data_IF_856570633375
#
_entry.id   IF_856570633375
#
_cell.length_a   1.000
_cell.length_b   1.000
_cell.length_c   1.000
_cell.angle_alpha   90.00
_cell.angle_beta   90.00
_cell.angle_gamma   90.00
#
_symmetry.space_group_name_H-M   'P 1'
#
loop_
_entity.id
_entity.type
_entity.pdbx_description
1 polymer ?
#
# COMPACT_ATOMS: atom_id res chain seq x y z
N UNK A 1 -48.38 -40.42 3.82
CA UNK A 1 -49.37 -39.55 3.08
C UNK A 1 -48.18 -38.41 3.40
N UNK A 2 -46.46 -38.60 2.64
CA UNK A 2 -46.39 -37.48 1.36
C UNK A 2 -46.47 -35.78 1.38
N UNK A 3 -45.94 -35.61 2.16
CA UNK A 3 -45.68 -34.03 2.17
C UNK A 3 -44.28 -33.97 1.97
N UNK A 4 -44.09 -33.68 0.42
CA UNK A 4 -42.77 -33.70 0.03
C UNK A 4 -41.62 -32.54 0.12
N UNK A 5 -40.45 -32.30 -0.41
CA UNK A 5 -39.56 -31.60 -0.21
C UNK A 5 -40.25 -29.86 -0.15
N UNK A 6 -39.79 -29.04 0.12
CA UNK A 6 -40.20 -27.38 0.40
C UNK A 6 -39.72 -27.05 -1.00
N UNK A 7 -40.21 -26.36 -2.00
CA UNK A 7 -39.74 -26.05 -3.22
C UNK A 7 -39.61 -24.38 -3.25
N UNK A 8 -38.00 -25.05 -2.95
CA UNK A 8 -37.24 -23.37 -2.89
C UNK A 8 -36.88 -22.83 -4.22
N UNK A 9 -38.27 -22.41 -4.91
CA UNK A 9 -38.23 -22.04 -6.29
C UNK A 9 -39.37 -20.45 -6.58
N UNK A 10 -39.31 -20.21 -5.37
CA UNK A 10 -39.59 -19.08 -4.93
C UNK A 10 -39.32 -17.91 -6.31
N UNK A 11 -40.27 -16.75 -6.80
CA UNK A 11 -40.05 -15.72 -7.39
C UNK A 11 -38.90 -14.68 -7.00
N UNK A 12 -38.44 -14.20 -5.31
CA UNK A 12 -37.91 -13.89 -4.91
C UNK A 12 -36.22 -14.76 -4.83
N UNK A 13 -36.17 -16.13 -4.84
CA UNK A 13 -34.76 -16.95 -5.11
C UNK A 13 -34.66 -16.59 -6.62
N UNK A 14 -35.46 -16.49 -7.35
CA UNK A 14 -35.03 -16.68 -8.78
C UNK A 14 -34.67 -14.97 -9.38
N UNK A 15 -35.46 -14.16 -8.54
CA UNK A 15 -34.79 -12.43 -8.50
C UNK A 15 -33.76 -12.77 -8.01
N UNK A 16 -32.91 -12.62 -6.80
CA UNK A 16 -31.72 -13.14 -5.70
C UNK A 16 -31.09 -13.83 -7.10
N UNK A 17 -31.32 -14.89 -7.71
CA UNK A 17 -30.15 -15.18 -8.80
C UNK A 17 -30.08 -14.67 -9.97
N UNK A 18 -31.04 -14.09 -10.26
CA UNK A 18 -30.63 -13.04 -11.45
C UNK A 18 -30.68 -11.89 -11.54
N UNK A 19 -30.43 -11.42 -10.16
CA UNK A 19 -30.01 -10.03 -9.64
C UNK A 19 -28.37 -10.33 -9.32
N UNK A 20 -27.61 -11.42 -9.30
CA UNK A 20 -26.72 -11.52 -9.21
C UNK A 20 -26.24 -11.58 -10.83
N UNK A 21 -25.95 -10.32 -11.37
CA UNK A 21 -24.92 -10.14 -13.05
C UNK A 21 -23.66 -10.57 -12.17
N UNK A 22 -23.04 -11.54 -13.14
CA UNK A 22 -21.60 -11.43 -12.92
C UNK A 22 -21.02 -10.00 -11.87
N UNK A 23 -20.48 -9.72 -11.94
CA UNK A 23 -19.66 -8.68 -11.09
C UNK A 23 -18.48 -8.57 -12.05
N UNK A 24 -17.95 -7.75 -13.15
CA UNK A 24 -17.02 -8.26 -13.91
C UNK A 24 -16.08 -9.02 -12.98
N UNK A 25 -15.42 -9.92 -13.14
CA UNK A 25 -14.28 -11.08 -12.73
C UNK A 25 -13.25 -10.68 -13.33
N UNK A 26 -13.39 -10.14 -15.06
CA UNK A 26 -12.50 -9.73 -15.78
C UNK A 26 -11.70 -8.40 -15.08
N UNK A 27 -12.40 -7.65 -14.25
CA UNK A 27 -11.61 -6.16 -13.65
C UNK A 27 -10.71 -7.22 -12.99
N UNK A 28 -10.79 -7.53 -11.73
CA UNK A 28 -9.82 -8.09 -11.06
C UNK A 28 -8.80 -9.27 -11.46
N UNK A 29 -9.07 -10.25 -12.71
CA UNK A 29 -8.01 -10.68 -13.23
C UNK A 29 -7.15 -9.69 -14.22
N UNK A 30 -7.79 -8.69 -14.46
CA UNK A 30 -7.04 -7.18 -15.01
C UNK A 30 -5.96 -6.87 -13.99
N UNK A 31 -6.25 -6.35 -12.75
CA UNK A 31 -5.69 -5.62 -12.17
C UNK A 31 -4.69 -6.41 -10.98
N UNK A 32 -4.83 -7.69 -10.93
CA UNK A 32 -3.97 -9.11 -10.87
C UNK A 32 -2.79 -9.02 -11.58
N UNK A 33 -3.24 -9.48 -13.00
CA UNK A 33 -2.29 -9.23 -14.36
C UNK A 33 -1.23 -8.04 -13.85
N UNK A 34 -1.50 -6.81 -13.93
CA UNK A 34 -1.05 -5.71 -13.97
C UNK A 34 -0.33 -5.80 -12.57
N UNK A 35 -0.98 -5.93 -11.53
CA UNK A 35 -0.11 -6.30 -10.27
C UNK A 35 1.34 -7.27 -10.23
N UNK A 36 0.65 -8.09 -11.17
CA UNK A 36 2.29 -9.27 -11.73
C UNK A 36 3.04 -8.68 -12.01
N UNK A 37 2.82 -7.96 -13.37
CA UNK A 37 3.71 -7.18 -14.12
C UNK A 37 4.06 -6.29 -13.04
N UNK A 38 3.83 -5.44 -12.32
CA UNK A 38 4.24 -4.44 -11.74
C UNK A 38 5.59 -5.04 -10.53
N UNK A 39 5.10 -7.05 -10.36
CA UNK A 39 5.91 -7.10 -9.32
C UNK A 39 7.11 -7.89 -9.80
N UNK A 40 7.18 -7.87 -11.09
CA UNK A 40 8.09 -8.69 -11.74
C UNK A 40 9.10 -7.58 -12.43
N UNK A 41 8.83 -6.72 -12.74
CA UNK A 41 8.97 -5.05 -12.79
C UNK A 41 10.23 -4.88 -11.64
N UNK A 42 9.38 -4.61 -10.44
CA UNK A 42 10.12 -4.48 -9.79
C UNK A 42 10.82 -5.36 -8.67
N UNK A 43 11.09 -6.32 -8.94
CA UNK A 43 12.29 -7.38 -8.70
C UNK A 43 13.19 -7.19 -10.00
N UNK A 44 13.28 -7.11 -11.14
CA UNK A 44 13.59 -6.76 -12.24
C UNK A 44 14.50 -5.51 -12.12
N UNK A 45 14.42 -4.29 -11.74
CA UNK A 45 14.70 -3.45 -11.13
C UNK A 45 15.76 -3.46 -10.39
N UNK A 46 15.11 -3.99 -9.00
CA UNK A 46 15.96 -4.72 -7.90
C UNK A 46 16.84 -5.39 -8.16
N UNK A 47 17.31 -6.47 -9.20
CA UNK A 47 18.35 -7.05 -9.47
C UNK A 47 19.28 -6.37 -10.01
N UNK A 48 18.96 -5.51 -10.62
CA UNK A 48 20.15 -4.23 -11.62
C UNK A 48 21.09 -3.76 -10.37
N UNK A 49 20.40 -3.78 -9.22
CA UNK A 49 21.12 -3.04 -8.03
C UNK A 49 22.80 -2.84 -7.83
N UNK A 50 23.44 -2.76 -8.05
CA UNK A 50 24.97 -3.03 -7.82
C UNK A 50 25.44 -3.24 -6.39
N UNK A 51 25.74 -4.29 -6.10
CA UNK A 51 26.28 -4.56 -4.95
C UNK A 51 27.74 -3.95 -4.74
N UNK A 52 27.72 -3.26 -3.65
CA UNK A 52 28.97 -2.73 -2.81
C UNK A 52 29.90 -3.97 -2.76
N UNK A 53 31.34 -3.67 -2.16
CA UNK A 53 32.25 -4.87 -1.52
C UNK A 53 31.96 -4.30 0.15
N UNK A 54 31.33 -3.11 0.57
CA UNK A 54 31.11 -3.08 1.89
C UNK A 54 29.60 -2.85 2.03
N UNK A 55 28.88 -3.76 1.28
CA UNK A 55 27.47 -4.02 1.74
C UNK A 55 27.38 -4.93 2.87
N UNK A 56 26.12 -4.26 3.32
CA UNK A 56 25.53 -5.26 4.77
C UNK A 56 25.29 -6.86 4.29
N UNK A 57 24.98 -7.65 5.38
CA UNK A 57 24.67 -9.18 5.10
C UNK A 57 23.68 -9.41 4.15
N UNK A 58 22.47 -8.28 4.22
CA UNK A 58 21.30 -8.35 3.53
C UNK A 58 20.70 -7.69 1.96
N UNK A 59 22.34 -6.74 1.73
CA UNK A 59 21.95 -6.32 1.14
C UNK A 59 21.07 -5.29 0.67
N UNK A 60 21.09 -4.51 -0.30
CA UNK A 60 20.24 -3.36 -0.56
C UNK A 60 19.10 -4.11 -1.92
N UNK A 61 18.86 -4.98 -2.00
CA UNK A 61 18.15 -6.26 -3.01
C UNK A 61 17.17 -7.02 -1.92
N UNK A 62 16.95 -6.74 -0.89
CA UNK A 62 16.26 -8.19 -0.16
C UNK A 62 15.24 -7.31 -0.29
N UNK A 63 14.92 -5.97 0.65
CA UNK A 63 13.51 -5.52 1.18
C UNK A 63 12.96 -5.57 -0.39
N UNK A 64 13.60 -4.74 -1.57
CA UNK A 64 12.77 -4.55 -3.25
C UNK A 64 12.34 -5.98 -3.24
N UNK A 65 12.97 -7.69 -3.44
CA UNK A 65 12.60 -8.69 -3.33
C UNK A 65 11.20 -9.20 -2.82
N UNK A 66 11.38 -8.46 -1.61
CA UNK A 66 10.57 -8.90 -0.26
C UNK A 66 9.30 -8.33 -0.55
N UNK A 67 9.16 -7.24 -1.11
CA UNK A 67 8.24 -6.51 -1.95
C UNK A 67 7.42 -7.06 -2.77
N UNK A 68 8.42 -7.16 -3.92
CA UNK A 68 7.74 -8.05 -5.22
C UNK A 68 7.45 -9.70 -4.93
N UNK A 69 8.07 -10.20 -3.77
CA UNK A 69 7.48 -11.40 -3.92
C UNK A 69 6.12 -11.18 -3.16
N UNK A 70 5.66 -10.76 -2.12
CA UNK A 70 4.38 -10.29 -1.40
C UNK A 70 3.47 -9.87 -2.40
N UNK A 71 3.42 -8.99 -3.32
CA UNK A 71 2.90 -8.42 -4.37
C UNK A 71 2.72 -9.34 -5.56
N UNK A 72 3.74 -10.20 -6.00
CA UNK A 72 3.46 -11.57 -6.96
C UNK A 72 2.43 -12.39 -6.53
N UNK A 73 2.69 -12.76 -5.15
CA UNK A 73 2.00 -13.85 -4.70
C UNK A 73 0.77 -13.41 -4.29
N UNK A 74 0.45 -12.06 -4.34
CA UNK A 74 -1.34 -11.61 -3.99
C UNK A 74 -1.96 -11.31 -5.26
N UNK A 75 -1.34 -10.72 -6.16
CA UNK A 75 -1.68 -10.70 -7.66
C UNK A 75 -2.12 -11.82 -8.06
N UNK A 76 -1.25 -12.97 -7.92
CA UNK A 76 -1.51 -14.38 -8.40
C UNK A 76 -3.06 -14.63 -7.84
N UNK A 77 -2.74 -14.53 -6.60
CA UNK A 77 -4.67 -14.70 -5.77
C UNK A 77 -5.10 -14.26 -6.37
N UNK A 78 -4.60 -13.03 -6.84
CA UNK A 78 -6.61 -12.12 -6.97
C UNK A 78 -6.89 -12.64 -8.51
N UNK A 79 -6.10 -12.34 -9.60
CA UNK A 79 -6.08 -13.03 -10.90
C UNK A 79 -6.95 -14.70 -10.89
N UNK A 80 -6.64 -15.27 -9.50
CA UNK A 80 -6.95 -17.13 -9.72
C UNK A 80 -8.40 -16.90 -9.46
N UNK A 81 -8.66 -16.07 -8.35
CA UNK A 81 -9.82 -16.04 -7.66
C UNK A 81 -10.60 -14.54 -7.51
N UNK A 82 -10.66 -14.37 -8.29
CA UNK A 82 -11.55 -13.13 -8.78
C UNK A 82 -12.40 -13.24 -7.72
N UNK A 83 -13.15 -11.58 -6.86
CA UNK A 83 -14.45 -11.75 -6.25
C UNK A 83 -14.91 -11.48 -7.19
N UNK A 84 -16.80 -11.83 -6.97
CA UNK A 84 -17.62 -12.01 -7.21
C UNK A 84 -18.51 -10.66 -7.44
N UNK A 85 -18.31 -9.64 -6.65
CA UNK A 85 -18.27 -8.28 -6.95
C UNK A 85 -16.98 -7.03 -6.47
N UNK A 86 -16.75 -7.30 -7.65
CA UNK A 86 -16.10 -5.89 -7.48
C UNK A 86 -16.30 -4.40 -7.50
N UNK A 87 -15.92 -3.97 -6.46
CA UNK A 87 -16.36 -2.59 -5.76
C UNK A 87 -15.01 -1.68 -6.17
N UNK A 88 -15.53 -1.03 -7.28
CA UNK A 88 -14.50 0.34 -7.60
C UNK A 88 -14.52 1.05 -6.57
N UNK A 89 -13.29 1.91 -6.07
CA UNK A 89 -13.13 3.35 -5.49
C UNK A 89 -13.94 4.39 -6.36
N UNK A 90 -14.66 5.25 -5.57
CA UNK A 90 -14.79 6.37 -6.68
C UNK A 90 -13.63 7.43 -6.95
N UNK A 91 -13.91 8.08 -7.87
CA UNK A 91 -13.02 8.79 -8.24
C UNK A 91 -12.40 9.66 -7.18
N UNK A 92 -13.36 10.08 -6.19
CA UNK A 92 -12.92 11.18 -5.30
C UNK A 92 -11.83 10.15 -4.43
N UNK A 93 -11.97 8.61 -4.35
CA UNK A 93 -10.95 8.12 -3.26
C UNK A 93 -9.71 7.44 -4.13
N UNK A 94 -9.90 7.31 -6.04
CA UNK A 94 -8.53 7.66 -6.51
C UNK A 94 -7.90 8.41 -6.45
N UNK A 95 -8.30 9.82 -6.17
CA UNK A 95 -7.59 10.95 -6.32
C UNK A 95 -6.97 11.18 -4.80
N UNK A 96 -7.33 10.80 -3.91
CA UNK A 96 -6.72 10.20 -2.41
C UNK A 96 -5.73 9.65 -2.46
N UNK A 97 -5.65 8.59 -3.01
CA UNK A 97 -4.64 7.66 -3.56
C UNK A 97 -3.23 8.27 -4.17
N UNK A 98 -3.85 9.06 -5.14
CA UNK A 98 -2.93 9.74 -5.83
C UNK A 98 -2.08 10.70 -5.14
N UNK A 99 -2.92 11.38 -4.25
CA UNK A 99 -2.35 12.78 -3.04
C UNK A 99 -1.27 11.53 -2.65
N UNK A 100 -1.91 10.63 -1.92
CA UNK A 100 -0.68 9.72 -1.26
C UNK A 100 0.67 9.72 -1.55
N UNK A 101 0.48 9.11 -3.00
CA UNK A 101 1.52 8.61 -3.98
C UNK A 101 2.21 10.31 -3.83
N UNK A 102 1.41 11.04 -4.99
CA UNK A 102 2.40 11.80 -4.74
C UNK A 102 3.20 12.45 -3.06
N UNK A 103 2.32 12.02 -2.12
CA UNK A 103 2.89 12.63 -0.62
C UNK A 103 4.48 11.94 -0.74
N UNK A 104 4.35 11.01 -0.98
CA UNK A 104 5.07 9.70 -0.81
C UNK A 104 6.33 10.28 -1.83
N UNK A 105 5.80 10.99 -2.87
CA UNK A 105 7.51 10.95 -3.34
C UNK A 105 7.83 12.34 -3.35
N UNK A 106 6.93 13.31 -2.86
CA UNK A 106 7.23 14.70 -1.91
C UNK A 106 8.35 14.23 -0.90
N UNK A 107 7.59 13.26 -0.14
CA UNK A 107 8.65 13.12 1.44
C UNK A 107 10.07 12.43 0.57
N UNK A 108 10.39 11.53 -0.55
CA UNK A 108 11.78 11.05 -0.69
C UNK A 108 12.67 12.48 -1.28
N UNK A 109 11.78 13.34 -1.64
CA UNK A 109 12.68 14.23 -2.62
C UNK A 109 12.80 15.60 -1.37
N UNK A 110 12.03 15.60 0.06
CA UNK A 110 12.38 16.29 0.59
C UNK A 110 13.18 16.14 1.57
N UNK A 111 13.66 14.36 1.86
CA UNK A 111 14.91 13.72 2.80
C UNK A 111 15.94 14.46 3.13
N UNK A 112 16.37 14.69 1.67
CA UNK A 112 18.02 15.27 1.64
C UNK A 112 17.56 16.73 1.87
N UNK A 113 16.66 17.42 1.50
CA UNK A 113 16.76 19.18 2.15
C UNK A 113 16.23 19.72 3.00
N UNK A 114 15.27 18.75 3.78
CA UNK A 114 14.79 19.06 4.74
C UNK A 114 14.90 18.55 6.24
N UNK A 115 15.70 17.43 6.08
CA UNK A 115 15.89 15.94 7.29
C UNK A 115 15.06 15.22 7.05
N UNK A 116 15.16 14.22 8.30
CA UNK A 116 14.33 13.37 8.39
C UNK A 116 12.92 13.63 8.93
N UNK A 117 13.21 14.34 10.18
CA UNK A 117 12.60 14.62 10.93
C UNK A 117 11.24 15.62 10.45
N UNK A 118 11.67 17.02 10.09
CA UNK A 118 10.56 17.48 8.92
C UNK A 118 9.70 16.64 8.30
N UNK A 119 10.58 16.53 7.03
CA UNK A 119 10.07 15.58 5.81
C UNK A 119 8.76 14.35 7.16
N UNK A 120 9.33 13.44 7.44
CA UNK A 120 8.83 12.45 8.18
C UNK A 120 7.31 13.32 8.88
N UNK A 121 7.66 14.19 9.28
CA UNK A 121 6.43 14.86 10.00
C UNK A 121 5.35 15.76 9.44
N UNK A 122 5.37 16.26 8.33
CA UNK A 122 4.56 16.05 7.26
C UNK A 122 4.48 14.84 7.08
N UNK A 123 4.55 14.11 6.26
CA UNK A 123 4.28 13.09 5.46
C UNK A 123 3.34 12.82 6.04
N UNK A 124 3.55 11.69 7.45
CA UNK A 124 3.14 11.00 8.47
C UNK A 124 1.87 11.78 8.92
N UNK A 125 1.66 13.59 9.02
CA UNK A 125 0.49 13.98 9.55
C UNK A 125 -0.53 13.85 8.59
N UNK A 126 0.28 14.48 6.75
CA UNK A 126 -0.90 15.04 5.75
C UNK A 126 -1.25 13.00 6.21
N UNK A 127 -0.64 11.84 5.84
CA UNK A 127 -1.41 10.60 5.62
C UNK A 127 -2.09 10.04 7.06
N UNK A 128 -1.85 10.23 7.68
CA UNK A 128 -2.82 10.28 9.20
C UNK A 128 -4.30 10.98 9.30
N UNK A 129 -4.03 12.57 8.34
CA UNK A 129 -5.42 13.45 7.95
C UNK A 129 -5.90 12.60 7.13
N UNK A 130 -5.71 11.92 6.32
CA UNK A 130 -6.18 11.44 4.94
C UNK A 130 -7.26 10.29 5.49
N UNK A 131 -6.57 9.56 6.63
CA UNK A 131 -7.15 8.51 7.04
C UNK A 131 -8.30 8.70 8.26
N UNK A 132 -8.40 10.13 8.12
CA UNK A 132 -9.87 10.60 8.81
C UNK A 132 -9.77 10.94 10.54
N UNK A 133 -8.51 10.87 10.97
CA UNK A 133 -7.94 12.07 11.95
C UNK A 133 -8.12 13.37 11.83
N UNK A 134 -8.66 13.87 13.00
CA UNK A 134 -8.60 15.75 12.91
C UNK A 134 -7.44 15.83 12.78
N UNK A 135 -7.31 17.43 12.19
CA UNK A 135 -5.72 17.92 11.75
C UNK A 135 -5.04 18.08 12.91
N UNK A 136 -5.17 18.44 13.72
CA UNK A 136 -4.67 18.61 15.04
C UNK A 136 -3.87 17.52 15.92
N UNK A 137 -5.09 16.73 15.88
CA UNK A 137 -4.30 15.14 16.08
C UNK A 137 -3.36 14.36 15.17
N UNK A 138 -3.48 14.82 14.13
CA UNK A 138 -2.64 14.03 13.02
C UNK A 138 -1.75 14.85 12.79
N UNK A 139 -1.25 16.30 12.83
CA UNK A 139 -0.17 17.41 13.29
C UNK A 139 0.74 16.46 14.40
N UNK A 140 0.07 16.23 15.69
CA UNK A 140 0.54 15.75 17.00
C UNK A 140 1.37 13.93 16.52
N UNK A 141 0.43 13.70 16.05
CA UNK A 141 1.12 12.22 15.53
C UNK A 141 2.02 12.33 14.37
N UNK A 142 2.07 13.03 13.71
CA UNK A 142 3.28 12.85 12.66
C UNK A 142 4.32 13.29 13.55
N UNK A 143 4.44 14.52 14.08
CA UNK A 143 5.54 15.22 15.23
C UNK A 143 6.05 14.30 15.97
N UNK A 144 5.25 13.10 16.70
CA UNK A 144 5.59 12.27 17.55
C UNK A 144 6.17 11.13 17.21
N UNK A 145 5.54 10.72 15.93
CA UNK A 145 6.09 9.52 15.00
C UNK A 145 7.54 9.75 14.71
N UNK A 146 7.64 10.82 13.72
CA UNK A 146 8.85 11.38 13.43
C UNK A 146 9.75 11.69 14.83
N UNK A 147 9.91 12.33 15.70
CA UNK A 147 10.53 12.36 16.64
C UNK A 147 10.88 11.42 17.26
N UNK A 148 10.05 10.43 17.42
CA UNK A 148 10.15 9.13 18.52
C UNK A 148 10.78 8.17 17.35
N UNK A 149 10.47 8.05 16.27
CA UNK A 149 11.86 7.44 15.07
C UNK A 149 13.09 7.99 15.71
N UNK A 150 13.45 9.19 15.30
CA UNK A 150 14.39 9.77 14.93
C UNK A 150 15.39 9.40 16.53
N UNK A 151 14.30 9.72 17.26
CA UNK A 151 15.53 9.67 18.99
C UNK A 151 15.35 8.03 19.50
N UNK A 152 14.49 6.91 18.30
CA UNK A 152 15.29 5.61 18.84
C UNK A 152 16.28 5.06 17.96
N UNK A 153 16.16 5.61 16.87
CA UNK A 153 17.20 5.37 15.24
C UNK A 153 18.44 5.84 15.51
N UNK A 154 18.35 6.89 16.01
CA UNK A 154 19.54 8.10 15.71
C UNK A 154 20.25 7.75 17.26
N UNK A 155 19.51 8.41 18.28
CA UNK A 155 20.21 8.50 19.54
C UNK A 155 20.47 7.64 20.08
N UNK A 156 19.99 6.13 20.19
CA UNK A 156 19.40 5.37 20.88
C UNK A 156 20.61 4.35 20.23
N UNK A 157 19.97 3.91 18.80
CA UNK A 157 20.41 2.63 17.96
C UNK A 157 21.55 3.06 17.34
N UNK A 158 22.20 4.61 17.27
CA UNK A 158 23.56 5.24 16.77
C UNK A 158 23.54 5.28 14.91
N UNK A 159 22.10 4.91 14.57
CA UNK A 159 21.81 4.99 13.31
C UNK A 159 22.12 6.34 12.58
N UNK A 160 22.44 6.43 11.30
CA UNK A 160 22.19 7.39 10.14
C UNK A 160 21.14 7.61 10.27
N UNK A 161 20.16 8.93 9.53
CA UNK A 161 18.92 9.37 9.15
C UNK A 161 19.65 10.33 8.80
N UNK A 162 18.51 11.01 7.63
CA UNK A 162 18.76 11.97 6.86
C UNK A 162 18.78 13.00 7.56
N UNK A 163 19.76 13.84 7.18
CA UNK A 163 20.08 15.12 7.98
C UNK A 163 19.71 16.77 7.15
N UNK A 164 19.38 17.70 7.65
CA UNK A 164 18.48 18.86 7.03
C UNK A 164 19.68 19.92 7.36
N UNK A 165 19.24 20.75 6.45
CA UNK A 165 20.18 21.93 7.34
C UNK A 165 20.46 22.30 8.52
N UNK A 166 19.31 22.07 9.62
CA UNK A 166 19.48 22.16 10.80
C UNK A 166 20.28 20.97 11.66
N UNK A 167 20.53 19.98 11.01
CA UNK A 167 21.66 18.72 11.28
C UNK A 167 21.04 18.10 11.85
N UNK A 168 19.65 17.36 11.93
CA UNK A 168 18.89 16.36 11.86
C UNK A 168 17.44 16.00 11.00
#
# INVERSE_FOLDING_TARGET
MLGGPLSLRGPAVQFYLSTQIPGDTMSDRIFGLFGLALAIFFAWAALQIEESFLSDEVGPKAFPLIIATILGISSIFIALKPDAEPVWPSLGRLVEILAAIVVMILYAQFLPVAGFVIATAVAASYLTWRLGSPALSSLLIGVLTSVGIYVIFHLVLGLSLARGPLGF
#
